data_IF_694404713769
#
_entry.id   IF_694404713769
#
_cell.length_a   1.000
_cell.length_b   1.000
_cell.length_c   1.000
_cell.angle_alpha   90.00
_cell.angle_beta   90.00
_cell.angle_gamma   90.00
#
_symmetry.space_group_name_H-M   'P 1'
#
loop_
_entity.id
_entity.type
_entity.pdbx_description
1 polymer ?
#
# COMPACT_ATOMS: atom_id res chain seq x y z
N UNK A 1 11.04 15.89 -6.76
CA UNK A 1 10.50 15.59 -5.10
C UNK A 1 11.05 15.94 -3.65
N UNK A 2 11.18 16.27 -3.03
CA UNK A 2 11.42 16.49 -1.91
C UNK A 2 10.95 15.63 -0.72
N UNK A 3 11.84 14.97 -0.28
CA UNK A 3 11.88 14.02 0.95
C UNK A 3 11.98 14.70 2.41
N UNK A 4 11.02 15.19 3.44
CA UNK A 4 11.18 15.04 4.64
C UNK A 4 11.15 13.97 5.72
N UNK A 5 12.61 13.43 6.06
CA UNK A 5 12.45 12.02 6.93
C UNK A 5 12.15 12.98 8.68
N UNK A 6 11.40 11.95 9.38
CA UNK A 6 11.26 12.47 10.41
C UNK A 6 11.48 11.19 11.50
N UNK A 7 11.78 11.47 12.68
CA UNK A 7 11.84 10.97 13.74
C UNK A 7 10.89 9.42 13.85
N UNK A 8 10.89 8.70 14.22
CA UNK A 8 9.61 7.72 14.77
C UNK A 8 9.53 7.74 16.35
N UNK A 9 10.87 7.99 16.99
CA UNK A 9 10.44 8.09 18.49
C UNK A 9 9.31 9.14 19.09
N UNK A 10 8.60 8.48 20.01
CA UNK A 10 7.87 9.52 20.61
C UNK A 10 8.30 11.44 21.10
N UNK A 11 9.92 11.38 21.75
CA UNK A 11 10.08 12.40 22.33
C UNK A 11 10.30 13.41 20.57
N UNK A 12 10.01 12.96 19.59
CA UNK A 12 10.46 13.97 18.59
C UNK A 12 8.85 13.85 17.47
N UNK A 13 8.32 14.19 18.72
CA UNK A 13 7.01 14.80 17.74
C UNK A 13 6.46 15.35 17.06
N UNK A 14 7.02 16.74 17.67
CA UNK A 14 7.27 18.36 17.33
C UNK A 14 7.60 18.61 15.55
N UNK A 15 9.01 17.68 15.69
CA UNK A 15 9.82 17.20 14.19
C UNK A 15 8.63 16.82 12.88
N UNK A 16 7.90 15.68 13.75
CA UNK A 16 7.27 14.76 12.78
C UNK A 16 5.75 15.95 12.82
N UNK A 17 5.35 17.19 13.48
CA UNK A 17 3.96 17.92 12.97
C UNK A 17 4.83 18.71 12.10
N UNK A 18 5.86 19.35 12.49
CA UNK A 18 6.54 20.68 11.48
C UNK A 18 6.64 19.91 9.85
N UNK A 19 6.79 18.94 9.40
CA UNK A 19 6.98 18.36 8.29
C UNK A 19 5.97 17.98 7.79
N UNK A 20 4.92 17.19 8.71
CA UNK A 20 4.01 17.69 7.94
C UNK A 20 2.86 18.23 7.93
N UNK A 21 2.88 19.55 8.54
CA UNK A 21 2.61 21.26 8.12
C UNK A 21 3.11 21.50 7.16
N UNK A 22 4.08 21.07 6.38
CA UNK A 22 4.75 21.41 5.35
C UNK A 22 4.93 20.41 4.19
N UNK A 23 4.56 19.36 4.27
CA UNK A 23 4.33 18.61 3.21
C UNK A 23 2.60 18.19 2.70
N UNK A 24 3.21 18.04 1.34
CA UNK A 24 1.99 17.35 0.04
C UNK A 24 1.16 16.05 0.32
N UNK A 25 2.22 15.88 0.81
CA UNK A 25 1.41 13.93 1.26
C UNK A 25 2.50 13.04 1.76
N UNK A 26 1.87 12.14 2.52
CA UNK A 26 2.69 11.26 3.17
C UNK A 26 2.94 10.27 3.22
N UNK A 27 4.21 9.22 3.67
CA UNK A 27 4.26 8.13 3.45
C UNK A 27 4.31 7.44 4.39
N UNK A 28 3.68 6.34 4.93
CA UNK A 28 3.62 5.96 6.74
C UNK A 28 4.56 4.83 6.76
N UNK A 29 5.46 4.78 7.51
CA UNK A 29 6.44 3.16 7.20
C UNK A 29 5.55 2.17 8.33
N UNK A 30 5.24 0.83 8.12
CA UNK A 30 5.22 0.10 9.36
C UNK A 30 6.05 -1.18 8.98
N UNK A 31 6.02 -1.63 10.16
CA UNK A 31 7.51 -2.71 10.27
C UNK A 31 6.40 -3.91 9.70
N UNK A 32 6.41 -4.79 8.90
CA UNK A 32 5.57 -5.98 8.44
C UNK A 32 6.19 -6.87 9.82
N UNK A 33 7.40 -6.78 10.24
CA UNK A 33 7.37 -8.13 11.76
C UNK A 33 6.65 -7.02 13.36
N UNK A 34 6.62 -6.37 13.23
CA UNK A 34 5.84 -5.86 14.43
C UNK A 34 4.41 -5.20 14.01
N UNK A 35 3.65 -5.17 12.81
CA UNK A 35 2.80 -4.69 12.91
C UNK A 35 2.42 -3.15 12.93
N UNK A 36 1.16 -2.80 13.39
CA UNK A 36 0.69 -1.74 13.59
C UNK A 36 0.96 -0.98 15.07
N UNK A 37 1.52 0.01 15.58
CA UNK A 37 2.30 0.28 16.70
C UNK A 37 1.54 1.45 16.95
N UNK A 38 1.62 2.00 18.47
CA UNK A 38 1.08 3.74 18.41
C UNK A 38 2.05 4.78 17.50
N UNK A 39 2.80 4.24 17.47
CA UNK A 39 3.67 5.61 16.33
C UNK A 39 2.94 5.48 14.96
N UNK A 40 2.46 4.32 14.10
CA UNK A 40 1.42 4.37 12.88
C UNK A 40 0.24 5.09 13.06
N UNK A 41 -0.30 5.03 14.04
CA UNK A 41 -1.65 5.86 14.45
C UNK A 41 -1.35 7.41 14.91
N UNK A 42 -0.31 7.45 15.40
CA UNK A 42 -0.22 9.41 15.46
C UNK A 42 0.21 9.80 13.74
N UNK A 43 0.88 8.78 13.48
CA UNK A 43 1.14 9.55 11.84
C UNK A 43 -0.21 9.62 11.12
N UNK A 44 -0.63 8.97 11.05
CA UNK A 44 -2.22 8.61 10.54
C UNK A 44 -3.19 10.14 11.30
N UNK A 45 -3.26 9.98 12.60
CA UNK A 45 -3.71 11.68 12.99
C UNK A 45 -2.88 12.70 12.97
N UNK A 46 -1.75 12.51 12.04
CA UNK A 46 -1.26 13.76 12.13
C UNK A 46 -1.82 14.03 10.31
N UNK A 47 -1.35 12.82 9.36
CA UNK A 47 -2.55 12.93 8.10
C UNK A 47 -3.80 13.37 8.06
N UNK A 48 -4.40 13.17 9.17
CA UNK A 48 -5.94 13.66 9.36
C UNK A 48 -5.78 15.54 9.48
N UNK A 49 -5.18 15.32 10.75
CA UNK A 49 -4.99 16.73 11.30
C UNK A 49 -4.33 17.76 10.06
N UNK A 50 -3.62 17.33 9.41
CA UNK A 50 -3.37 18.61 7.98
C UNK A 50 -3.85 18.11 6.97
N UNK A 51 -4.71 17.36 6.80
CA UNK A 51 -5.70 16.92 5.21
C UNK A 51 -4.22 16.31 4.17
N UNK A 52 -3.50 15.42 4.44
CA UNK A 52 -2.74 15.17 3.69
C UNK A 52 -3.15 13.41 2.75
N UNK A 53 -3.41 13.37 1.63
CA UNK A 53 -2.97 12.45 1.37
C UNK A 53 -1.78 11.46 1.49
N UNK A 54 -1.76 9.94 1.86
CA UNK A 54 -1.25 9.38 2.06
C UNK A 54 -1.23 7.82 1.37
N UNK A 55 -0.11 7.04 1.69
CA UNK A 55 -0.09 5.63 1.94
C UNK A 55 0.55 4.95 2.58
N UNK A 56 0.36 3.62 2.57
CA UNK A 56 1.38 2.82 4.04
C UNK A 56 2.47 2.25 3.21
N UNK A 57 3.49 1.98 3.39
CA UNK A 57 4.42 1.18 3.06
C UNK A 57 4.68 0.21 4.28
N UNK A 58 4.69 -1.30 3.79
CA UNK A 58 5.23 -2.22 4.72
C UNK A 58 6.91 -2.61 4.65
N UNK A 59 7.27 -2.51 5.84
CA UNK A 59 8.95 -2.44 5.43
C UNK A 59 9.11 -3.87 6.07
N UNK A 60 10.41 -4.23 5.80
CA UNK A 60 11.15 -5.50 6.69
C UNK A 60 10.58 -6.86 6.37
N UNK A 61 10.12 -7.33 4.80
CA UNK A 61 9.20 -8.24 4.39
C UNK A 61 10.40 -9.33 4.18
N UNK A 62 11.47 -9.43 4.39
CA UNK A 62 12.91 -10.03 4.35
C UNK A 62 13.25 -10.48 5.91
N UNK A 63 12.53 -10.09 7.08
CA UNK A 63 12.34 -10.45 8.05
C UNK A 63 11.97 -11.59 8.71
N UNK A 64 12.30 -12.42 9.41
CA UNK A 64 11.56 -13.59 9.92
C UNK A 64 10.43 -13.02 10.99
N UNK A 65 9.19 -14.02 10.32
CA UNK A 65 7.96 -13.41 10.87
C UNK A 65 7.11 -12.06 10.72
N UNK A 66 7.64 -11.71 9.33
CA UNK A 66 6.90 -10.51 9.06
C UNK A 66 5.86 -11.23 8.21
N UNK A 67 4.65 -10.24 8.09
CA UNK A 67 3.49 -10.69 7.45
C UNK A 67 2.67 -9.47 7.41
N UNK A 68 2.22 -9.26 5.77
CA UNK A 68 1.89 -8.40 5.53
C UNK A 68 0.20 -8.26 5.33
N UNK A 69 -0.07 -9.65 5.92
CA UNK A 69 -1.66 -9.79 5.56
C UNK A 69 -2.05 -9.02 6.89
N UNK A 70 -1.08 -10.00 7.88
CA UNK A 70 -1.71 -9.15 9.32
C UNK A 70 -1.95 -8.13 9.70
N UNK A 71 -0.66 -7.11 8.75
CA UNK A 71 -0.52 -5.52 8.94
C UNK A 71 -1.98 -4.99 8.14
N UNK A 72 -1.93 -5.68 7.40
CA UNK A 72 -3.38 -5.03 6.47
C UNK A 72 -4.63 -5.68 7.25
N UNK A 73 -4.69 -6.31 7.39
CA UNK A 73 -5.82 -6.58 8.73
C UNK A 73 -6.28 -5.76 9.65
N UNK A 74 -5.27 -5.41 10.39
CA UNK A 74 -4.92 -4.69 11.53
C UNK A 74 -5.54 -3.49 11.07
N UNK A 75 -4.86 -2.95 10.31
CA UNK A 75 -5.05 -1.28 9.29
C UNK A 75 -6.71 -1.10 8.67
N UNK A 76 -6.97 -2.66 8.72
CA UNK A 76 -8.64 -2.59 8.19
C UNK A 76 -9.06 -2.78 8.92
N UNK A 77 -9.00 -3.32 10.39
CA UNK A 77 -9.91 -3.07 11.66
C UNK A 77 -9.34 -1.76 12.17
N UNK A 78 -8.52 -0.84 11.65
CA UNK A 78 -8.80 0.77 13.20
C UNK A 78 -9.29 1.09 11.67
N UNK A 79 -8.81 1.32 10.33
CA UNK A 79 -9.46 2.40 9.61
C UNK A 79 -10.46 2.26 8.39
N UNK A 80 -10.88 1.05 8.36
CA UNK A 80 -11.73 0.19 7.49
C UNK A 80 -11.51 0.27 5.86
N UNK A 81 -12.46 0.43 5.03
CA UNK A 81 -12.82 0.59 3.83
C UNK A 81 -11.46 1.00 2.79
N UNK A 82 -11.01 2.14 3.66
CA UNK A 82 -10.30 2.53 2.41
C UNK A 82 -8.72 2.33 2.73
N UNK A 83 -8.20 1.21 3.09
CA UNK A 83 -7.38 0.60 3.14
C UNK A 83 -7.14 -0.57 1.72
N UNK A 84 -6.33 -0.02 1.03
CA UNK A 84 -6.07 -0.66 -0.22
C UNK A 84 -4.87 -1.17 -0.55
N UNK A 85 -4.88 -2.41 -0.89
CA UNK A 85 -3.65 -2.92 -0.75
C UNK A 85 -3.51 -3.20 -2.31
N UNK A 86 -2.05 -2.52 -2.92
CA UNK A 86 -1.92 -2.70 -4.40
C UNK A 86 -1.08 -3.76 -4.23
N UNK A 87 -0.06 -4.13 -3.64
CA UNK A 87 0.85 -4.91 -4.05
C UNK A 87 0.47 -6.80 -2.91
N UNK A 88 1.10 -7.58 -3.12
CA UNK A 88 1.28 -8.91 -2.34
C UNK A 88 2.54 -8.93 -2.50
N UNK A 89 3.31 -9.66 -1.73
CA UNK A 89 4.07 -10.34 -1.42
C UNK A 89 4.31 -11.77 -1.71
N UNK A 90 5.43 -11.91 -2.68
CA UNK A 90 5.90 -13.46 -3.64
C UNK A 90 6.46 -13.90 -2.22
N UNK A 91 6.72 -15.45 -2.05
CA UNK A 91 7.62 -16.11 -0.88
C UNK A 91 8.07 -17.10 -1.27
N UNK A 92 8.77 -17.57 -1.56
CA UNK A 92 9.86 -18.95 -2.08
C UNK A 92 10.54 -19.33 -0.74
N UNK A 93 10.44 -20.94 0.11
CA UNK A 93 10.65 -21.25 0.85
C UNK A 93 11.08 -20.19 2.05
N UNK A 94 9.93 -19.42 2.46
CA UNK A 94 9.86 -18.59 3.40
C UNK A 94 10.77 -16.86 2.94
N UNK A 95 11.26 -16.89 1.93
CA UNK A 95 12.06 -15.76 1.46
C UNK A 95 10.94 -14.70 0.72
N UNK A 96 11.20 -13.37 1.06
CA UNK A 96 10.65 -12.72 0.16
C UNK A 96 11.44 -12.16 -1.26
N UNK A 97 10.65 -12.91 -2.06
CA UNK A 97 11.74 -13.23 -3.55
C UNK A 97 10.82 -12.16 -4.40
N UNK A 98 9.30 -11.79 -4.25
CA UNK A 98 9.07 -10.86 -5.72
C UNK A 98 7.52 -10.21 -4.86
N UNK A 99 6.50 -9.79 -5.58
CA UNK A 99 5.34 -9.10 -5.39
C UNK A 99 4.62 -9.68 -6.71
N UNK A 100 2.88 -9.56 -6.33
CA UNK A 100 2.07 -9.30 -7.49
C UNK A 100 1.32 -8.19 -7.22
N UNK A 101 1.56 -7.66 -8.04
CA UNK A 101 0.22 -6.48 -8.30
C UNK A 101 -1.08 -6.38 -8.45
N UNK A 102 -1.63 -6.28 -8.05
CA UNK A 102 -3.35 -6.19 -7.89
C UNK A 102 -3.71 -5.34 -9.13
N UNK A 103 -3.02 -4.28 -9.55
CA UNK A 103 -3.59 -3.44 -10.83
C UNK A 103 -3.59 -3.91 -11.75
N UNK A 104 -2.63 -4.06 -12.30
CA UNK A 104 -2.33 -5.52 -13.66
C UNK A 104 -2.55 -6.42 -13.52
N UNK A 105 -2.46 -7.21 -12.64
CA UNK A 105 -2.45 -8.52 -12.26
C UNK A 105 -1.24 -9.48 -12.86
N UNK A 106 0.26 -8.95 -12.50
CA UNK A 106 1.42 -9.35 -12.93
C UNK A 106 2.32 -9.46 -11.54
N UNK A 107 2.67 -10.90 -12.08
CA UNK A 107 3.94 -10.74 -10.69
C UNK A 107 5.00 -10.53 -11.21
N UNK A 108 5.95 -10.10 -10.34
CA UNK A 108 7.45 -9.41 -10.36
C UNK A 108 8.32 -10.04 -9.57
N UNK A 109 9.68 -10.37 -9.65
CA UNK A 109 10.90 -10.86 -9.22
C UNK A 109 11.95 -10.34 -9.20
N UNK A 110 12.60 -9.76 -7.92
CA UNK A 110 14.05 -9.96 -8.10
C UNK A 110 14.48 -10.78 -8.56
N UNK A 111 15.33 -10.09 -9.70
CA UNK A 111 17.19 -11.26 -9.99
C UNK A 111 18.33 -10.72 -9.26
N UNK A 112 18.54 -9.78 -8.27
CA UNK A 112 19.65 -9.37 -7.87
C UNK A 112 19.68 -7.46 -8.07
N UNK A 113 20.36 -6.74 -7.41
CA UNK A 113 20.72 -5.36 -7.44
C UNK A 113 19.42 -4.64 -8.20
N UNK A 114 18.25 -4.76 -7.21
CA UNK A 114 17.12 -3.84 -7.96
C UNK A 114 16.88 -4.24 -9.21
N UNK A 115 16.95 -5.43 -10.19
CA UNK A 115 16.31 -5.59 -11.40
C UNK A 115 15.31 -6.36 -11.01
N UNK A 116 14.25 -6.29 -11.85
CA UNK A 116 12.98 -6.91 -11.87
C UNK A 116 12.60 -7.81 -13.32
N UNK A 117 11.99 -9.33 -12.98
CA UNK A 117 12.10 -9.47 -13.83
C UNK A 117 10.48 -10.06 -13.90
N UNK A 118 9.38 -10.64 -14.79
CA UNK A 118 8.09 -10.85 -14.78
C UNK A 118 8.12 -12.49 -14.19
N UNK A 119 7.45 -12.89 -13.71
CA UNK A 119 6.86 -14.29 -13.11
C UNK A 119 5.17 -14.78 -13.19
N UNK A 120 5.45 -15.80 -13.09
CA UNK A 120 3.78 -16.16 -12.70
C UNK A 120 3.16 -15.84 -11.09
N UNK A 121 2.31 -15.49 -10.91
CA UNK A 121 1.93 -15.28 -9.24
C UNK A 121 1.39 -16.59 -8.30
N UNK A 122 1.91 -17.15 -7.76
CA UNK A 122 1.65 -18.17 -6.92
C UNK A 122 0.34 -18.52 -6.38
N UNK A 123 -0.24 -19.68 -6.76
CA UNK A 123 -1.80 -20.00 -6.25
C UNK A 123 -2.16 -19.25 -5.15
N UNK A 124 -1.13 -19.51 -3.98
CA UNK A 124 -1.71 -19.01 -2.73
C UNK A 124 -1.33 -17.56 -2.55
N UNK A 125 -1.59 -16.72 -3.84
CA UNK A 125 -1.59 -15.04 -3.66
C UNK A 125 -3.12 -15.05 -4.32
N UNK A 126 -3.75 -15.89 -5.14
CA UNK A 126 -4.67 -16.21 -6.34
C UNK A 126 -6.11 -15.06 -5.39
N UNK A 127 -6.26 -15.93 -4.00
CA UNK A 127 -7.60 -15.88 -2.93
C UNK A 127 -7.38 -14.26 -2.68
N UNK A 128 -6.27 -13.49 -2.32
CA UNK A 128 -5.73 -12.26 -1.82
C UNK A 128 -5.93 -11.25 -2.93
N UNK A 129 -5.31 -12.13 -4.12
CA UNK A 129 -5.60 -10.91 -5.56
C UNK A 129 -6.48 -10.79 -5.68
N UNK A 130 -7.82 -11.47 -5.89
CA UNK A 130 -9.30 -11.09 -6.12
C UNK A 130 -9.76 -10.39 -5.13
N UNK A 131 -9.46 -10.87 -3.96
CA UNK A 131 -10.24 -9.89 -3.11
C UNK A 131 -9.78 -8.60 -2.72
N UNK A 132 -9.09 -8.19 -2.72
CA UNK A 132 -8.16 -7.30 -2.81
C UNK A 132 -8.59 -6.07 -3.86
N UNK A 133 -8.39 -6.70 -5.36
CA UNK A 133 -8.70 -6.29 -6.36
C UNK A 133 -9.96 -5.83 -6.54
N UNK A 134 -11.03 -6.54 -5.73
CA UNK A 134 -12.83 -5.92 -5.71
C UNK A 134 -13.04 -5.40 -5.01
N UNK A 135 -12.06 -5.16 -3.77
CA UNK A 135 -12.59 -3.73 -3.27
C UNK A 135 -11.60 -2.86 -4.00
N UNK A 136 -10.44 -3.15 -4.24
CA UNK A 136 -9.97 -1.78 -5.43
C UNK A 136 -11.25 -1.37 -6.40
N UNK A 137 -11.94 -1.99 -7.08
CA UNK A 137 -12.51 -1.89 -8.03
C UNK A 137 -13.55 -1.21 -7.92
N UNK A 138 -14.61 -1.65 -6.67
CA UNK A 138 -15.50 -1.17 -5.37
C UNK A 138 -15.13 0.20 -5.70
N UNK A 139 -13.76 0.81 -4.94
CA UNK A 139 -13.78 1.52 -4.25
C UNK A 139 -13.58 3.08 -6.36
N UNK A 140 -13.30 1.96 -6.71
CA UNK A 140 -12.90 2.71 -8.23
C UNK A 140 -14.13 3.11 -8.98
N UNK A 141 -15.09 2.30 -8.79
CA UNK A 141 -16.56 2.48 -9.26
C UNK A 141 -17.27 4.06 -8.79
N UNK A 142 -17.01 3.81 -7.55
CA UNK A 142 -17.30 4.89 -6.58
C UNK A 142 -17.26 6.37 -6.67
N UNK A 143 -15.93 6.35 -7.59
CA UNK A 143 -15.35 7.75 -8.18
C UNK A 143 -16.59 8.64 -9.56
N UNK A 144 -17.75 7.71 -10.00
CA UNK A 144 -18.61 7.58 -10.96
C UNK A 144 -19.70 7.42 -11.13
N UNK A 145 -21.04 8.15 -11.20
CA UNK A 145 -22.18 7.34 -11.63
C UNK A 145 -21.74 6.20 -13.02
N UNK A 146 -20.78 6.79 -13.90
CA UNK A 146 -20.69 5.95 -15.25
C UNK A 146 -20.09 4.74 -14.67
N UNK A 147 -18.75 5.23 -13.93
CA UNK A 147 -18.46 3.94 -13.19
C UNK A 147 -19.08 2.88 -12.15
N UNK A 148 -19.68 3.52 -11.40
CA UNK A 148 -20.52 2.66 -11.44
C UNK A 148 -21.50 1.82 -11.90
N UNK A 149 -22.07 2.20 -12.73
CA UNK A 149 -23.36 1.48 -13.87
C UNK A 149 -22.35 0.54 -14.93
N UNK A 150 -21.32 0.70 -14.59
CA UNK A 150 -20.40 -0.58 -15.57
C UNK A 150 -19.82 -1.20 -14.88
N UNK A 151 -19.47 -1.23 -13.28
CA UNK A 151 -19.49 -2.12 -12.69
C UNK A 151 -20.72 -2.97 -12.06
N UNK A 152 -21.59 -2.60 -12.04
CA UNK A 152 -22.93 -3.37 -11.90
C UNK A 152 -23.44 -3.80 -13.40
N UNK A 153 -23.12 -3.37 -14.03
CA UNK A 153 -23.19 -3.84 -15.43
C UNK A 153 -21.97 -5.37 -16.06
N UNK A 154 -20.77 -5.83 -14.83
CA UNK A 154 -20.12 -6.36 -15.30
C UNK A 154 -19.20 -6.20 -16.27
N UNK A 155 -18.75 -4.80 -16.73
CA UNK A 155 -17.74 -4.46 -17.24
C UNK A 155 -16.30 -4.21 -16.66
N UNK A 156 -15.53 -4.51 -17.42
CA UNK A 156 -13.94 -4.45 -17.00
C UNK A 156 -13.57 -3.28 -17.25
N UNK A 157 -13.01 -2.82 -15.81
CA UNK A 157 -11.65 -1.51 -15.99
C UNK A 157 -10.31 -1.26 -16.72
N UNK A 158 -10.12 -0.82 -17.47
CA UNK A 158 -8.85 -0.69 -18.27
C UNK A 158 -7.58 -0.64 -17.20
N UNK A 159 -6.41 -0.95 -16.81
CA UNK A 159 -5.71 -0.03 -15.88
C UNK A 159 -5.31 1.13 -16.02
N UNK A 160 -5.58 1.92 -17.34
CA UNK A 160 -5.53 3.36 -17.14
C UNK A 160 -6.78 4.23 -15.92
N UNK A 161 -7.88 3.56 -16.44
CA UNK A 161 -9.00 4.02 -15.64
C UNK A 161 -8.88 3.52 -13.99
N UNK A 162 -8.78 2.36 -14.14
CA UNK A 162 -8.04 2.80 -12.40
C UNK A 162 -7.06 3.19 -11.82
N UNK A 163 -6.19 3.40 -12.32
CA UNK A 163 -4.94 4.54 -12.36
C UNK A 163 -5.35 5.68 -11.96
N UNK A 164 -6.24 6.32 -12.83
CA UNK A 164 -7.03 7.56 -12.87
C UNK A 164 -7.43 7.13 -11.56
N UNK A 165 -8.57 7.06 -11.31
CA UNK A 165 -9.34 6.74 -10.21
C UNK A 165 -8.81 6.65 -8.87
N UNK A 166 -7.86 5.64 -8.44
CA UNK A 166 -7.06 5.68 -7.53
C UNK A 166 -6.23 6.76 -7.48
N UNK A 167 -5.69 7.83 -8.46
CA UNK A 167 -5.04 8.85 -7.81
C UNK A 167 -5.88 9.86 -7.64
N UNK A 168 -7.01 9.84 -8.18
CA UNK A 168 -8.24 11.01 -7.46
C UNK A 168 -8.55 10.24 -6.17
N UNK A 169 -8.70 9.31 -5.71
CA UNK A 169 -8.81 8.31 -4.52
C UNK A 169 -7.71 8.81 -3.21
N UNK A 170 -6.52 8.90 -3.70
CA UNK A 170 -5.66 9.19 -2.70
C UNK A 170 -5.35 10.58 -2.55
N UNK A 171 -5.94 11.34 -3.60
CA UNK A 171 -5.40 12.82 -3.03
C UNK A 171 -6.63 13.58 -2.80
N UNK A 172 -8.13 12.62 -2.18
CA UNK A 172 -9.12 13.16 -1.28
C UNK A 172 -8.72 12.53 -0.40
N UNK A 173 -8.01 11.27 -0.27
CA UNK A 173 -8.07 10.84 1.31
C UNK A 173 -9.22 9.73 1.00
N UNK A 174 -9.75 9.25 0.49
CA UNK A 174 -10.72 8.46 0.44
C UNK A 174 -10.36 6.97 0.61
N UNK A 175 -9.21 6.76 0.05
CA UNK A 175 -8.26 5.58 -0.10
C UNK A 175 -6.85 5.69 0.09
N UNK A 176 -6.68 4.60 0.78
CA UNK A 176 -5.10 4.55 1.20
C UNK A 176 -4.26 3.55 0.74
N UNK A 177 -3.73 3.66 -0.15
CA UNK A 177 -2.62 2.47 -1.17
C UNK A 177 -1.88 2.03 0.23
N UNK A 178 -1.48 0.16 0.16
CA UNK A 178 -0.54 -0.13 1.00
C UNK A 178 0.01 -0.96 0.11
N UNK A 179 1.99 -0.83 -0.17
CA UNK A 179 2.63 -1.32 -0.53
C UNK A 179 3.66 -2.19 0.08
N UNK A 180 4.38 -2.82 -0.34
CA UNK A 180 5.55 -3.54 0.78
C UNK A 180 6.81 -3.27 0.07
N UNK A 181 7.84 -3.70 1.25
CA UNK A 181 9.26 -3.90 0.37
C UNK A 181 10.50 -4.30 1.35
N UNK A 182 11.85 -4.97 0.95
CA UNK A 182 12.63 -4.76 2.06
C UNK A 182 13.43 -3.92 1.42
N UNK A 183 13.84 -2.50 2.62
CA UNK A 183 14.43 -1.27 2.01
C UNK A 183 16.30 -1.57 2.56
N UNK A 184 16.52 -2.43 3.27
CA UNK A 184 18.19 -3.20 3.39
C UNK A 184 18.66 -3.76 2.01
N UNK A 185 18.04 -4.47 1.66
CA UNK A 185 17.90 -5.13 0.35
C UNK A 185 17.78 -4.51 -1.00
N UNK A 186 16.78 -3.12 -0.75
CA UNK A 186 16.32 -2.61 -2.10
C UNK A 186 15.31 -2.66 -2.89
N UNK A 187 14.36 -4.27 -2.48
CA UNK A 187 13.63 -4.39 -2.70
C UNK A 187 12.19 -4.00 -2.34
N UNK A 188 11.60 -3.45 -3.52
CA UNK A 188 10.23 -2.77 -3.35
C UNK A 188 10.75 -1.12 -3.32
N UNK A 189 11.68 -0.20 -2.84
CA UNK A 189 12.37 0.84 -3.03
C UNK A 189 12.06 1.88 -4.20
N UNK A 190 12.23 0.87 -5.32
CA UNK A 190 12.34 1.55 -6.42
C UNK A 190 10.76 0.91 -7.40
N UNK A 191 9.86 1.20 -6.99
CA UNK A 191 8.61 0.21 -7.69
C UNK A 191 7.61 1.35 -8.62
#
# INVERSE_FOLDING_TARGET
>A
VNVLDTPGYFDFVGEAEEAASAADAAIIVVSGKNGVEVGTQKAWELCEKYQLPRMIYVSDMDVDNASFRKVVEDLTELYGKKIAPIHLPIRENEEFVGYANIVKQEGRRWTGKGQKVECEIPDYCMEYLEKYREILLESVAETSEEFMDRYFGGEEFSVPEILMALTANVADGSMVPVTLGASVQLKGAAN
#
